data_IF_906899323873
#
_entry.id   IF_906899323873
#
_cell.length_a   1.000
_cell.length_b   1.000
_cell.length_c   1.000
_cell.angle_alpha   90.00
_cell.angle_beta   90.00
_cell.angle_gamma   90.00
#
_symmetry.space_group_name_H-M   'P 1'
#
loop_
_entity.id
_entity.type
_entity.pdbx_description
1 polymer ?
#
# COMPACT_ATOMS: atom_id res chain seq x y z
N UNK A 1 7.09 7.09 -2.91
CA UNK A 1 5.54 7.56 -2.28
C UNK A 1 5.23 7.81 -0.70
N UNK A 2 6.00 7.06 0.27
CA UNK A 2 5.85 7.32 1.40
C UNK A 2 6.39 9.12 1.86
N UNK A 3 7.58 9.62 1.30
CA UNK A 3 8.05 11.05 1.64
C UNK A 3 6.91 11.63 0.83
N UNK A 4 6.69 11.39 -0.47
CA UNK A 4 5.50 12.70 -0.72
C UNK A 4 4.38 12.53 -0.32
N UNK A 5 3.86 11.32 0.95
CA UNK A 5 2.68 11.64 1.45
C UNK A 5 2.89 12.50 2.70
N UNK A 6 3.61 12.16 2.90
CA UNK A 6 4.62 12.99 4.08
C UNK A 6 4.57 14.49 3.94
N UNK A 7 5.19 15.25 2.18
CA UNK A 7 5.43 16.31 2.05
C UNK A 7 3.90 16.83 1.82
N UNK A 8 2.92 16.27 0.98
CA UNK A 8 1.64 16.56 1.22
C UNK A 8 1.43 17.48 2.40
N UNK A 9 1.15 16.16 3.32
CA UNK A 9 0.84 16.67 4.93
C UNK A 9 1.24 17.69 5.51
N UNK A 10 2.53 17.86 5.38
CA UNK A 10 3.37 19.32 5.74
C UNK A 10 2.66 20.26 5.34
N UNK A 11 2.87 20.20 3.48
CA UNK A 11 2.19 21.47 2.70
C UNK A 11 0.98 21.74 3.10
N UNK A 12 0.00 20.75 3.94
CA UNK A 12 -1.19 21.19 4.42
C UNK A 12 -1.11 21.77 5.46
N UNK A 13 -0.46 21.34 6.05
CA UNK A 13 -0.23 22.03 7.50
C UNK A 13 0.39 23.19 7.48
N UNK A 14 1.11 23.44 6.58
CA UNK A 14 1.93 24.80 6.57
C UNK A 14 0.83 25.35 6.01
N UNK A 15 0.02 25.51 5.08
CA UNK A 15 -1.07 26.14 4.18
C UNK A 15 -1.63 26.82 5.31
N UNK A 16 -2.13 26.50 6.76
CA UNK A 16 -3.15 26.60 7.63
C UNK A 16 -2.21 27.96 8.09
N UNK A 17 -1.10 28.57 8.39
CA UNK A 17 -0.41 29.44 8.80
C UNK A 17 -0.97 30.79 7.83
N UNK A 18 -1.30 31.08 6.57
CA UNK A 18 -1.24 31.68 5.68
C UNK A 18 -2.93 32.41 6.27
N UNK A 19 -3.21 32.85 6.78
CA UNK A 19 -4.56 33.52 7.29
C UNK A 19 -5.38 32.93 6.12
N UNK A 20 -5.87 31.64 6.37
CA UNK A 20 -7.03 31.49 5.79
C UNK A 20 -8.00 31.54 6.17
N UNK A 21 -9.55 31.44 5.97
CA UNK A 21 -10.59 31.65 6.23
C UNK A 21 -10.46 30.00 7.34
N UNK A 22 -11.59 30.35 8.51
CA UNK A 22 -11.87 29.02 9.36
C UNK A 22 -12.15 28.18 8.83
N UNK A 23 -13.17 28.05 7.47
CA UNK A 23 -13.74 26.73 6.83
C UNK A 23 -12.52 26.23 6.49
N UNK A 24 -11.69 26.81 5.23
CA UNK A 24 -10.58 26.33 5.03
C UNK A 24 -9.49 25.70 6.04
N UNK A 25 -9.40 26.22 6.92
CA UNK A 25 -8.47 25.95 8.17
C UNK A 25 -8.56 24.43 8.64
N UNK A 26 -10.16 24.49 8.72
CA UNK A 26 -10.69 23.27 9.17
C UNK A 26 -10.43 21.85 7.85
N UNK A 27 -11.15 22.24 6.56
CA UNK A 27 -10.25 21.27 5.89
C UNK A 27 -9.04 21.26 5.67
N UNK A 28 -7.95 22.05 5.70
CA UNK A 28 -6.65 21.64 5.36
C UNK A 28 -6.33 21.00 6.72
N UNK A 29 -7.09 21.11 7.80
CA UNK A 29 -6.08 20.00 8.96
C UNK A 29 -7.08 18.23 8.58
N UNK A 30 -8.66 18.48 8.26
CA UNK A 30 -8.88 17.05 8.03
C UNK A 30 -7.66 16.66 7.11
N UNK A 31 -7.60 17.49 6.12
CA UNK A 31 -6.91 16.44 5.04
C UNK A 31 -5.30 15.99 5.16
N UNK A 32 -4.70 17.01 6.16
CA UNK A 32 -3.21 16.57 6.73
C UNK A 32 -3.67 15.63 7.41
N UNK A 33 -4.26 15.25 8.59
CA UNK A 33 -4.50 13.99 9.34
C UNK A 33 -4.65 12.99 8.23
N UNK A 34 -5.74 12.68 7.62
CA UNK A 34 -5.59 11.59 6.34
C UNK A 34 -4.46 11.55 5.99
N UNK A 35 -3.77 12.52 5.59
CA UNK A 35 -2.58 12.61 4.68
C UNK A 35 -1.23 11.52 5.42
N UNK A 36 -1.70 12.24 6.59
CA UNK A 36 -0.69 11.50 8.04
C UNK A 36 -0.95 10.11 8.46
N UNK A 37 -2.26 9.66 8.56
CA UNK A 37 -2.94 8.58 8.81
C UNK A 37 -2.48 7.84 7.39
N UNK A 38 -2.58 8.09 6.27
CA UNK A 38 -2.02 7.58 5.10
C UNK A 38 -0.85 7.21 5.14
N UNK A 39 0.41 7.68 5.24
CA UNK A 39 1.60 7.78 5.67
C UNK A 39 2.35 7.14 6.51
N UNK A 40 1.29 6.99 7.58
CA UNK A 40 1.61 6.10 8.92
C UNK A 40 1.07 4.56 8.61
N UNK A 41 0.32 4.22 7.49
CA UNK A 41 -0.34 3.23 6.99
C UNK A 41 0.82 2.11 6.24
N UNK A 42 0.74 2.91 5.10
CA UNK A 42 2.35 2.68 4.41
C UNK A 42 3.23 2.44 4.59
N UNK A 43 3.97 3.37 5.74
CA UNK A 43 5.45 3.30 6.39
C UNK A 43 5.24 1.82 7.51
N UNK A 44 3.99 1.75 7.84
CA UNK A 44 3.75 0.25 8.66
C UNK A 44 3.98 -0.99 7.79
N UNK A 45 2.94 -0.84 6.59
CA UNK A 45 2.98 -2.09 5.65
C UNK A 45 4.47 -2.00 5.50
N UNK A 46 5.50 -0.97 5.37
CA UNK A 46 6.44 -1.31 4.86
C UNK A 46 7.43 -2.03 5.41
N UNK A 47 7.32 -1.88 6.94
CA UNK A 47 8.39 -2.18 7.82
C UNK A 47 8.37 -4.07 7.98
N UNK A 48 6.99 -4.66 7.80
CA UNK A 48 6.55 -5.55 7.98
C UNK A 48 6.23 -6.74 6.96
N UNK A 49 6.29 -5.63 5.41
CA UNK A 49 7.37 -6.08 4.50
C UNK A 49 8.53 -6.67 4.33
N UNK A 50 9.44 -6.07 4.95
CA UNK A 50 10.48 -6.21 5.32
C UNK A 50 11.26 -7.28 5.75
N UNK A 51 10.95 -7.30 7.55
CA UNK A 51 10.13 -8.44 7.66
C UNK A 51 10.06 -9.83 7.56
N UNK A 52 8.56 -10.04 7.08
CA UNK A 52 8.23 -10.84 6.57
C UNK A 52 9.07 -11.28 5.27
N UNK A 53 9.93 -10.44 4.55
CA UNK A 53 10.49 -11.42 3.42
C UNK A 53 11.87 -11.60 3.72
N UNK A 54 12.48 -11.14 5.03
CA UNK A 54 13.78 -11.49 5.82
C UNK A 54 13.39 -12.80 6.19
N UNK A 55 12.05 -13.15 7.16
CA UNK A 55 11.81 -14.49 7.17
C UNK A 55 11.31 -15.67 6.29
N UNK A 56 10.90 -14.75 5.02
CA UNK A 56 10.91 -15.29 3.89
C UNK A 56 12.01 -16.56 3.41
N UNK A 57 12.84 -14.92 3.50
CA UNK A 57 14.36 -15.99 2.65
C UNK A 57 15.04 -16.81 3.61
N UNK A 58 14.97 -16.71 4.70
CA UNK A 58 15.86 -17.56 6.13
C UNK A 58 14.74 -18.77 6.09
N UNK A 59 13.67 -19.12 5.56
CA UNK A 59 12.80 -20.54 6.06
C UNK A 59 12.56 -20.76 4.41
N UNK A 60 13.28 -20.24 3.39
CA UNK A 60 12.72 -20.70 2.18
C UNK A 60 12.92 -22.31 1.56
N UNK A 61 13.75 -22.96 2.46
CA UNK A 61 14.01 -24.83 2.03
C UNK A 61 13.37 -25.56 3.47
N UNK A 62 12.80 -24.95 4.54
CA UNK A 62 11.48 -24.94 5.04
C UNK A 62 10.32 -25.32 4.26
N UNK A 63 10.02 -24.12 3.97
CA UNK A 63 8.35 -24.15 3.12
C UNK A 63 8.71 -24.68 2.25
N UNK A 64 9.32 -25.13 1.15
CA UNK A 64 9.45 -26.23 -0.12
C UNK A 64 10.07 -27.44 0.35
N UNK A 65 10.14 -27.79 1.85
CA UNK A 65 10.13 -29.45 2.06
C UNK A 65 8.96 -29.45 3.06
N UNK A 66 8.52 -28.43 4.00
CA UNK A 66 7.90 -29.00 4.83
C UNK A 66 6.97 -27.57 5.18
N UNK A 67 6.94 -27.41 6.28
CA UNK A 67 5.59 -25.92 6.62
C UNK A 67 6.62 -25.00 7.87
N UNK A 68 6.41 -23.74 7.31
CA UNK A 68 6.84 -23.11 8.36
C UNK A 68 6.20 -22.08 8.87
N UNK A 69 6.21 -21.47 10.20
CA UNK A 69 5.40 -20.46 11.10
C UNK A 69 5.74 -18.96 10.92
N UNK A 70 4.92 -18.09 10.51
CA UNK A 70 5.52 -16.86 10.51
C UNK A 70 4.15 -16.00 11.44
N UNK A 71 4.14 -15.37 12.55
CA UNK A 71 3.05 -15.19 13.59
C UNK A 71 1.73 -15.93 13.54
N UNK A 72 2.11 -16.89 13.92
CA UNK A 72 0.99 -18.36 14.58
C UNK A 72 0.12 -18.79 12.85
N UNK A 73 0.53 -18.25 11.60
CA UNK A 73 0.39 -18.89 10.30
C UNK A 73 1.11 -19.72 10.16
N UNK A 74 0.29 -20.46 9.78
CA UNK A 74 1.21 -21.86 8.93
C UNK A 74 1.81 -21.19 7.27
N UNK A 75 2.81 -21.43 6.89
CA UNK A 75 3.03 -21.44 5.51
C UNK A 75 3.97 -22.42 5.04
N UNK A 76 3.29 -23.21 3.69
CA UNK A 76 3.85 -24.29 3.33
C UNK A 76 4.03 -23.22 1.99
N UNK A 77 4.20 -24.93 0.80
CA UNK A 77 4.69 -24.40 -0.90
C UNK A 77 3.46 -23.85 -1.62
N UNK A 78 2.14 -24.08 -0.78
CA UNK A 78 0.44 -24.22 -1.83
C UNK A 78 0.06 -23.04 -1.28
N UNK A 79 0.70 -22.16 -0.12
CA UNK A 79 0.37 -20.97 0.10
C UNK A 79 -0.01 -20.03 -0.46
N UNK A 80 -1.20 -18.92 -0.86
CA UNK A 80 -1.50 -18.33 -1.86
C UNK A 80 -1.67 -16.89 -0.92
N UNK A 81 -0.73 -16.30 -1.72
CA UNK A 81 -0.64 -14.41 -1.05
C UNK A 81 -1.38 -14.07 -2.15
N UNK A 82 -1.75 -12.72 -1.48
CA UNK A 82 -2.22 -11.74 -2.07
C UNK A 82 -1.67 -10.26 -2.04
N UNK A 83 -1.00 -9.49 -2.88
CA UNK A 83 -0.39 -8.28 -2.97
C UNK A 83 -1.53 -7.25 -3.67
N UNK A 84 -1.67 -6.01 -2.98
CA UNK A 84 -2.68 -5.15 -3.64
C UNK A 84 -1.38 -3.93 -4.07
N UNK A 85 -2.01 -2.81 -4.90
CA UNK A 85 -1.03 -2.08 -5.75
C UNK A 85 -1.98 -0.57 -4.96
N UNK A 86 -1.26 0.46 -4.62
CA UNK A 86 -1.43 2.04 -4.78
C UNK A 86 -0.59 2.56 -5.74
N UNK A 87 -1.03 3.59 -6.30
CA UNK A 87 -0.39 5.14 -7.23
C UNK A 87 -0.51 6.02 -6.61
N UNK A 88 0.70 6.71 -6.48
CA UNK A 88 0.24 8.25 -6.08
C UNK A 88 1.45 9.23 -7.23
N UNK A 89 0.72 10.01 -7.83
CA UNK A 89 1.11 11.39 -8.96
C UNK A 89 1.14 12.59 -8.17
N UNK A 90 1.75 13.02 -8.73
CA UNK A 90 2.43 14.47 -8.41
C UNK A 90 2.87 15.29 -9.74
N UNK A 91 2.40 15.92 -10.14
CA UNK A 91 2.88 16.78 -11.60
C UNK A 91 2.90 16.07 -12.76
N UNK A 92 4.16 15.46 -12.95
CA UNK A 92 4.72 15.00 -13.97
C UNK A 92 4.98 13.29 -13.33
N UNK A 93 5.12 13.33 -11.96
CA UNK A 93 5.85 12.12 -11.41
C UNK A 93 4.37 11.25 -10.98
N UNK A 94 4.42 9.59 -11.08
CA UNK A 94 3.89 8.96 -11.10
C UNK A 94 4.74 7.74 -10.87
N UNK A 95 4.48 7.27 -9.30
CA UNK A 95 4.63 5.92 -7.90
C UNK A 95 4.21 5.35 -8.24
N UNK A 96 4.00 3.84 -8.02
CA UNK A 96 3.59 2.55 -7.81
C UNK A 96 4.20 2.06 -6.55
N UNK A 97 3.40 1.73 -5.43
CA UNK A 97 3.48 1.12 -4.31
C UNK A 97 2.88 -0.84 -4.14
N UNK A 98 3.65 -1.44 -3.73
CA UNK A 98 2.88 -2.78 -3.73
C UNK A 98 3.05 -3.12 -2.18
N UNK A 99 1.92 -3.56 -1.94
CA UNK A 99 1.65 -3.75 -0.14
C UNK A 99 2.56 -4.94 0.46
N UNK A 100 2.47 -4.82 1.09
CA UNK A 100 2.76 -6.57 1.93
C UNK A 100 2.12 -7.54 1.19
N UNK A 101 2.57 -9.03 1.59
CA UNK A 101 2.08 -10.08 0.86
C UNK A 101 0.74 -10.57 2.30
N UNK A 102 -0.69 -10.40 1.61
CA UNK A 102 -1.36 -10.80 2.60
C UNK A 102 -1.82 -12.35 2.30
N UNK A 103 -1.68 -13.54 3.72
CA UNK A 103 -1.88 -14.94 3.54
C UNK A 103 -3.52 -14.46 2.78
N UNK A 104 -4.07 -15.28 1.94
CA UNK A 104 -5.31 -15.37 1.76
C UNK A 104 -6.37 -15.69 2.17
N UNK A 105 -5.94 -16.59 2.90
CA UNK A 105 -7.21 -17.14 3.47
C UNK A 105 -7.43 -16.85 5.11
N UNK A 106 -6.53 -15.68 5.63
CA UNK A 106 -6.65 -15.57 7.18
C UNK A 106 -6.93 -14.28 6.75
N UNK A 107 -6.56 -13.82 5.85
CA UNK A 107 -6.16 -12.14 6.16
C UNK A 107 -7.54 -11.07 5.43
N UNK A 108 -8.16 -10.18 6.12
CA UNK A 108 -9.87 -9.81 5.19
C UNK A 108 -8.26 -8.70 4.19
N UNK A 109 -8.70 -9.57 3.04
CA UNK A 109 -7.90 -9.10 1.67
C UNK A 109 -8.80 -8.04 1.19
N UNK A 110 -10.17 -8.09 1.16
CA UNK A 110 -11.11 -7.29 0.81
C UNK A 110 -11.03 -5.47 0.66
N UNK A 111 -10.83 -5.53 2.39
CA UNK A 111 -10.70 -4.59 3.14
C UNK A 111 -9.24 -3.94 2.86
N UNK A 112 -8.04 -4.97 2.30
CA UNK A 112 -6.79 -4.07 2.27
C UNK A 112 -6.92 -3.52 0.72
N UNK A 113 -7.84 -4.47 -0.27
CA UNK A 113 -7.81 -3.97 -1.54
C UNK A 113 -8.58 -3.01 -1.70
N UNK A 114 -9.67 -2.43 -0.71
CA UNK A 114 -10.35 -1.15 -1.07
C UNK A 114 -9.37 -0.09 0.11
N UNK A 115 -8.85 -0.28 0.84
CA UNK A 115 -7.88 0.34 1.60
C UNK A 115 -6.70 1.26 0.44
N UNK A 116 -5.68 0.40 -0.21
CA UNK A 116 -5.18 0.30 -1.58
C UNK A 116 -5.69 1.02 -2.84
N UNK A 117 -7.08 1.10 -3.28
CA UNK A 117 -7.69 1.00 -4.32
C UNK A 117 -8.26 2.93 -4.04
N UNK A 118 -8.34 3.11 -2.70
CA UNK A 118 -8.84 4.54 -2.21
C UNK A 118 -7.62 5.48 -2.37
N UNK A 119 -6.61 4.99 -1.78
CA UNK A 119 -5.20 6.34 -1.72
C UNK A 119 -5.25 6.14 -3.50
N UNK A 120 -5.49 4.73 -4.30
CA UNK A 120 -5.13 5.16 -5.62
C UNK A 120 -6.32 6.37 -6.27
N UNK A 121 -7.61 6.07 -6.05
CA UNK A 121 -8.57 7.12 -6.43
C UNK A 121 -8.51 8.25 -5.51
N UNK A 122 -7.63 8.53 -4.80
CA UNK A 122 -7.54 10.42 -4.13
C UNK A 122 -5.53 10.51 -4.59
N UNK A 123 -5.39 9.61 -5.05
CA UNK A 123 -3.61 10.34 -5.20
C UNK A 123 -3.06 9.88 -6.52
N UNK A 124 -3.77 8.99 -7.34
CA UNK A 124 -3.11 8.19 -8.87
C UNK A 124 -3.31 9.08 -9.70
N UNK A 125 -4.33 10.08 -9.80
CA UNK A 125 -4.55 10.78 -10.94
C UNK A 125 -3.61 12.12 -11.36
N UNK A 126 -2.61 12.54 -10.14
CA UNK A 126 -2.35 13.75 -10.24
C UNK A 126 -0.85 13.68 -11.56
N UNK A 127 -0.81 13.22 -11.93
CA UNK A 127 0.09 12.92 -13.43
C UNK A 127 -0.67 12.74 -14.87
N UNK A 128 -0.18 14.23 -15.26
CA UNK A 128 -0.91 14.08 -16.88
C UNK A 128 0.41 13.70 -17.48
N UNK A 129 0.43 12.50 -18.27
CA UNK A 129 -0.76 11.81 -18.88
C UNK A 129 -0.66 10.35 -18.11
N UNK A 130 0.14 10.12 -17.57
CA UNK A 130 0.66 8.96 -17.01
C UNK A 130 0.03 8.26 -15.62
N UNK A 131 -0.40 8.95 -14.87
CA UNK A 131 -1.49 9.25 -13.62
C UNK A 131 -2.54 8.48 -14.18
N UNK A 132 -3.34 8.64 -15.06
CA UNK A 132 -5.15 7.98 -15.10
C UNK A 132 -4.44 6.98 -15.65
N UNK A 133 -3.72 6.83 -16.66
CA UNK A 133 -3.36 4.95 -16.67
C UNK A 133 -3.60 4.33 -15.99
N UNK A 134 -2.39 4.55 -15.09
CA UNK A 134 -1.63 3.93 -14.05
C UNK A 134 -2.66 3.92 -12.87
N UNK A 135 -3.32 4.62 -12.61
CA UNK A 135 -4.42 4.88 -11.64
C UNK A 135 -5.21 3.65 -11.69
N UNK A 136 -6.01 3.81 -13.37
CA UNK A 136 -7.24 2.81 -13.79
C UNK A 136 -6.68 1.21 -13.71
N UNK A 137 -5.32 1.16 -14.04
CA UNK A 137 -4.49 -0.62 -14.21
C UNK A 137 -4.71 -0.54 -12.34
N UNK A 138 -3.88 -0.16 -11.66
CA UNK A 138 -4.28 -0.44 -10.15
C UNK A 138 -5.51 -0.73 -9.72
N UNK A 139 -6.17 0.42 -10.14
CA UNK A 139 -7.78 -0.38 -9.21
C UNK A 139 -8.48 -1.64 -10.10
N UNK A 140 -8.31 -1.44 -11.55
CA UNK A 140 -8.79 -2.77 -12.00
C UNK A 140 -8.64 -4.04 -11.36
N UNK A 141 -6.99 -4.16 -11.00
CA UNK A 141 -6.13 -5.17 -10.30
C UNK A 141 -6.01 -5.34 -8.71
N UNK A 142 -6.75 -4.41 -8.56
CA UNK A 142 -7.17 -4.55 -6.70
C UNK A 142 -8.59 -5.11 -7.16
N UNK A 143 -9.36 -4.37 -7.40
CA UNK A 143 -10.89 -4.92 -7.87
C UNK A 143 -10.66 -6.50 -8.59
N UNK A 144 -9.79 -7.06 -9.27
CA UNK A 144 -10.25 -8.37 -9.38
C UNK A 144 -9.33 -8.90 -8.57
N UNK A 145 -9.23 -8.55 -7.07
CA UNK A 145 -8.41 -9.45 -5.87
C UNK A 145 -7.33 -9.18 -5.90
N UNK A 146 -6.20 -8.58 -6.87
CA UNK A 146 -4.81 -8.07 -6.51
C UNK A 146 -4.57 -9.22 -7.32
N UNK A 147 -2.52 -8.79 -6.99
CA UNK A 147 -1.75 -9.99 -7.70
C UNK A 147 -1.67 -11.03 -6.57
N UNK A 148 -1.87 -12.48 -7.46
CA UNK A 148 -2.22 -13.56 -6.55
C UNK A 148 -0.52 -14.15 -6.76
N UNK A 149 0.43 -14.92 -5.63
CA UNK A 149 1.40 -15.68 -5.83
C UNK A 149 1.31 -16.73 -4.84
N UNK A 150 1.62 -17.72 -5.37
CA UNK A 150 2.07 -18.48 -4.45
C UNK A 150 2.97 -18.94 -3.53
N UNK A 151 3.57 -19.29 -2.66
CA UNK A 151 4.92 -19.61 -1.92
C UNK A 151 5.84 -19.84 -2.76
N UNK A 152 5.29 -21.21 -3.63
CA UNK A 152 6.43 -22.08 -4.26
C UNK A 152 6.49 -20.89 -5.74
N UNK A 153 5.54 -20.03 -6.41
CA UNK A 153 6.56 -19.54 -7.13
C UNK A 153 7.28 -18.09 -6.75
N UNK A 154 6.89 -17.28 -5.50
CA UNK A 154 7.49 -16.46 -4.86
C UNK A 154 9.29 -17.08 -4.47
N UNK A 155 9.25 -18.06 -3.82
CA UNK A 155 10.52 -18.55 -3.50
C UNK A 155 11.39 -19.55 -4.94
N UNK A 156 10.82 -20.17 -5.83
CA UNK A 156 11.83 -20.81 -6.55
C UNK A 156 12.09 -19.76 -7.47
#
# INVERSE_FOLDING_TARGET
>A
MEVLTLVYAVCFFGAAVFGVSPADLVLQLVIGTILLGIYLVLRHDRREQEKFRMWLDANRLQILSDRAFYNHIEIDRHTKFVQFDAAVSFGIFSTRRTSRLFVREVHFTLLQGMLFSLITLMFGWWALPVGPFRSISVLWRNVRGGHKITAQELIG
#
